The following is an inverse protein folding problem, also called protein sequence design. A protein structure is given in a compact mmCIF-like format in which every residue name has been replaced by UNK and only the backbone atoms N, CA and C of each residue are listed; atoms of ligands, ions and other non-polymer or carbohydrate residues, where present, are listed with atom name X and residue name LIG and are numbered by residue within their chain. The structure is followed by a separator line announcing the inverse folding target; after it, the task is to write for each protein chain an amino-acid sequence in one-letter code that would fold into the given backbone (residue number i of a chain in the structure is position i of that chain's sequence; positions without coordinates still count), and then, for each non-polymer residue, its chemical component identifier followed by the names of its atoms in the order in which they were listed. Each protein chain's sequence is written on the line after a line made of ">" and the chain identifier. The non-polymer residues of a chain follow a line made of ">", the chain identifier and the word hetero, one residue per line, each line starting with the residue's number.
data_IF_830638677106
#
_entry.id   IF_830638677106
#
_cell.length_a   1.000
_cell.length_b   1.000
_cell.length_c   1.000
_cell.angle_alpha   90.00
_cell.angle_beta   90.00
_cell.angle_gamma   90.00
#
_symmetry.space_group_name_H-M   'P 1'
#
loop_
_entity.id
_entity.type
_entity.pdbx_description
1 polymer ?
#
# COMPACT_ATOMS: atom_id res chain seq x y z
N UNK A 1 44.91 -17.13 26.58
CA UNK A 1 44.15 -17.25 25.28
C UNK A 1 42.81 -17.37 25.55
N UNK A 2 41.89 -16.17 25.58
CA UNK A 2 40.45 -16.21 25.36
C UNK A 2 40.49 -15.69 23.87
N UNK A 3 39.92 -15.84 22.97
CA UNK A 3 39.38 -15.77 21.21
C UNK A 3 38.29 -14.84 21.43
N UNK A 4 37.74 -13.52 21.69
CA UNK A 4 36.61 -13.26 21.10
C UNK A 4 36.32 -13.26 19.87
N UNK A 5 35.36 -13.98 19.78
CA UNK A 5 34.42 -14.13 18.51
C UNK A 5 33.72 -13.49 18.50
N UNK A 6 34.24 -11.70 17.35
CA UNK A 6 33.67 -10.70 16.65
C UNK A 6 32.56 -11.35 15.76
N UNK A 7 31.11 -11.72 15.98
CA UNK A 7 30.55 -12.00 14.80
C UNK A 7 29.59 -10.91 15.15
N UNK A 8 29.61 -9.78 14.21
CA UNK A 8 29.10 -9.24 13.38
C UNK A 8 28.55 -10.07 12.12
N UNK A 9 27.72 -10.10 12.29
CA UNK A 9 27.06 -10.79 11.04
C UNK A 9 26.15 -9.46 10.27
N UNK A 10 26.46 -8.97 9.91
CA UNK A 10 25.85 -7.30 9.24
C UNK A 10 24.60 -8.31 8.28
N UNK A 11 23.76 -8.15 8.60
CA UNK A 11 22.73 -8.63 6.96
C UNK A 11 22.90 -8.38 5.34
N UNK A 12 22.92 -9.55 5.20
CA UNK A 12 22.79 -10.01 3.86
C UNK A 12 21.88 -9.56 3.31
N UNK A 13 21.81 -7.84 2.43
CA UNK A 13 21.40 -7.43 1.65
C UNK A 13 20.93 -7.87 0.31
N UNK A 14 19.77 -8.54 0.60
CA UNK A 14 19.44 -9.50 -0.69
C UNK A 14 19.74 -8.31 -1.83
N UNK A 15 20.29 -8.36 -3.35
CA UNK A 15 20.68 -7.06 -3.60
C UNK A 15 18.98 -6.52 -4.63
N UNK A 16 18.21 -7.18 -4.34
CA UNK A 16 17.11 -7.44 -5.42
C UNK A 16 16.15 -5.72 -3.94
N UNK A 17 16.08 -4.88 -4.63
CA UNK A 17 15.55 -3.68 -3.81
C UNK A 17 13.92 -3.80 -3.78
N UNK A 18 13.57 -3.98 -2.81
CA UNK A 18 12.37 -3.68 -2.41
C UNK A 18 11.13 -3.26 -3.87
N UNK A 19 9.87 -3.48 -4.08
CA UNK A 19 9.41 -3.07 -5.19
C UNK A 19 8.34 -3.01 -4.88
N UNK A 20 7.43 -1.82 -5.15
CA UNK A 20 5.77 -2.14 -5.44
C UNK A 20 5.42 -1.89 -6.45
N UNK A 21 4.07 -2.52 -6.54
CA UNK A 21 3.24 -2.62 -8.15
C UNK A 21 3.01 -1.16 -7.93
N UNK A 22 2.95 -0.66 -9.40
CA UNK A 22 2.43 0.42 -9.72
C UNK A 22 1.03 0.09 -10.16
N UNK A 23 0.41 -0.56 -10.19
CA UNK A 23 -1.10 -0.57 -10.31
C UNK A 23 -1.62 -0.98 -8.63
N UNK A 24 -1.46 -1.62 -8.11
CA UNK A 24 -2.16 -2.33 -6.75
C UNK A 24 -1.32 -1.85 -5.71
N UNK A 25 -0.48 -1.13 -5.90
CA UNK A 25 0.49 -0.55 -4.42
C UNK A 25 0.99 -1.58 -3.42
N UNK A 26 0.95 -3.22 -4.11
CA UNK A 26 1.39 -4.38 -2.82
C UNK A 26 2.85 -4.46 -3.25
N UNK A 27 3.94 -4.92 -2.20
CA UNK A 27 5.45 -5.63 -2.55
C UNK A 27 5.51 -6.62 -3.87
N UNK A 28 6.06 -6.39 -4.47
CA UNK A 28 6.15 -7.39 -5.51
C UNK A 28 7.18 -8.26 -4.85
N UNK A 29 6.84 -9.62 -4.49
CA UNK A 29 7.82 -10.84 -4.84
C UNK A 29 8.30 -11.38 -5.91
N UNK A 30 9.77 -11.67 -5.11
CA UNK A 30 10.71 -12.01 -6.55
C UNK A 30 10.37 -12.98 -7.26
N UNK A 31 10.40 -13.10 -8.50
CA UNK A 31 10.02 -14.81 -9.03
C UNK A 31 11.01 -14.98 -10.04
N UNK A 32 11.19 -16.13 -9.87
CA UNK A 32 12.61 -16.58 -11.19
C UNK A 32 12.55 -15.84 -12.59
N UNK A 33 11.13 -16.38 -13.26
CA UNK A 33 10.88 -15.69 -14.50
C UNK A 33 11.29 -14.17 -14.75
N UNK A 34 11.79 -12.89 -13.43
CA UNK A 34 12.49 -12.32 -13.46
C UNK A 34 13.66 -11.81 -13.17
N UNK A 35 14.57 -12.81 -13.46
CA UNK A 35 15.78 -12.36 -12.93
C UNK A 35 17.09 -12.21 -13.54
N UNK A 36 16.80 -11.66 -15.53
CA UNK A 36 17.18 -11.07 -16.34
C UNK A 36 17.24 -9.20 -16.15
N UNK A 37 15.63 -9.26 -16.14
CA UNK A 37 14.90 -7.84 -16.02
C UNK A 37 14.33 -7.17 -15.03
N UNK A 38 14.95 -7.38 -13.47
CA UNK A 38 14.38 -7.26 -12.51
C UNK A 38 13.78 -5.44 -12.23
N UNK A 39 15.02 -5.17 -13.27
CA UNK A 39 14.80 -3.18 -12.56
C UNK A 39 13.93 -2.86 -13.60
N UNK A 40 12.94 -3.13 -14.44
CA UNK A 40 11.91 -2.71 -15.86
C UNK A 40 10.96 -3.62 -14.63
N UNK A 41 10.30 -4.28 -13.62
CA UNK A 41 9.77 -5.02 -13.22
C UNK A 41 8.93 -4.07 -12.48
N UNK A 42 7.53 -3.77 -13.29
CA UNK A 42 6.87 -2.53 -12.40
C UNK A 42 5.22 -3.05 -11.77
N UNK A 43 5.02 -4.30 -12.45
CA UNK A 43 3.79 -4.17 -11.90
C UNK A 43 3.94 -6.39 -11.09
N UNK A 44 3.20 -6.78 -10.28
CA UNK A 44 3.04 -7.71 -9.64
C UNK A 44 2.50 -8.88 -10.66
N UNK A 45 1.42 -8.54 -11.69
CA UNK A 45 1.03 -9.36 -11.90
C UNK A 45 0.90 -9.08 -13.68
N UNK A 46 0.34 -9.90 -14.81
CA UNK A 46 -0.45 -9.11 -16.04
C UNK A 46 -1.52 -8.54 -16.18
N UNK A 47 -2.72 -9.29 -15.24
CA UNK A 47 -3.76 -8.38 -14.70
C UNK A 47 -3.44 -7.11 -13.97
N UNK A 48 -2.35 -6.44 -13.38
CA UNK A 48 -1.77 -5.74 -12.32
C UNK A 48 -1.38 -4.55 -13.80
N UNK A 49 -0.71 -5.17 -14.72
CA UNK A 49 -0.24 -4.90 -15.84
C UNK A 49 -1.02 -4.27 -16.86
N UNK A 50 -2.19 -4.56 -17.12
CA UNK A 50 -3.57 -4.89 -18.18
C UNK A 50 -4.59 -3.40 -17.69
N UNK A 51 -4.72 -3.50 -16.04
CA UNK A 51 -5.84 -2.57 -15.66
C UNK A 51 -5.17 -1.46 -15.16
N UNK A 52 -3.61 -0.80 -15.55
CA UNK A 52 -2.44 -0.06 -14.58
C UNK A 52 -3.52 1.10 -13.05
N UNK A 53 -3.44 2.00 -13.51
CA UNK A 53 -4.13 2.83 -12.30
C UNK A 53 -5.14 3.39 -13.14
N UNK A 54 -6.37 3.94 -12.77
CA UNK A 54 -7.82 4.34 -13.55
C UNK A 54 -7.90 5.82 -12.90
N UNK A 55 -8.79 6.41 -13.22
CA UNK A 55 -9.18 7.38 -12.60
C UNK A 55 -10.07 7.51 -11.36
N UNK A 56 -10.29 6.61 -11.44
CA UNK A 56 -11.07 6.26 -9.71
C UNK A 56 -10.25 5.88 -9.04
N UNK A 57 -8.80 5.44 -9.05
CA UNK A 57 -8.17 5.11 -8.38
C UNK A 57 -7.11 6.22 -7.61
N UNK A 58 -7.06 7.36 -8.62
CA UNK A 58 -6.35 8.65 -8.23
C UNK A 58 -7.64 9.35 -7.39
N UNK A 59 -8.62 9.42 -7.70
CA UNK A 59 -10.03 10.34 -7.10
C UNK A 59 -10.02 9.86 -5.50
N UNK A 60 -9.53 8.47 -5.68
CA UNK A 60 -9.42 7.89 -4.04
C UNK A 60 -8.43 8.09 -3.57
N UNK A 61 -6.96 8.47 -3.84
CA UNK A 61 -5.94 8.91 -3.22
C UNK A 61 -6.40 10.22 -2.97
N UNK A 62 -6.78 11.10 -4.13
CA UNK A 62 -6.62 12.28 -3.06
C UNK A 62 -8.08 12.60 -2.36
N UNK A 63 -9.16 11.64 -2.50
CA UNK A 63 -10.20 11.50 -1.20
C UNK A 63 -9.48 11.46 0.60
N UNK A 64 -8.15 10.17 -0.18
CA UNK A 64 -7.82 10.33 1.42
C UNK A 64 -7.10 11.14 2.06
N UNK A 65 -6.36 11.61 0.85
CA UNK A 65 -5.25 12.83 1.44
C UNK A 65 -6.30 13.85 2.12
N UNK A 66 -7.51 14.51 1.47
CA UNK A 66 -8.34 15.54 1.75
C UNK A 66 -9.02 14.88 2.94
N UNK A 67 -9.73 13.59 3.58
CA UNK A 67 -10.10 13.49 4.54
C UNK A 67 -9.48 13.39 5.60
N UNK A 68 -7.94 12.78 5.27
CA UNK A 68 -6.78 12.72 6.95
C UNK A 68 -6.47 14.57 7.13
N UNK A 69 -6.27 15.19 5.86
CA UNK A 69 -6.27 16.59 6.14
C UNK A 69 -7.42 17.15 6.81
N UNK A 70 -8.39 17.04 6.79
CA UNK A 70 -9.43 17.40 7.60
C UNK A 70 -9.35 17.62 9.12
N UNK A 71 -8.98 16.10 9.30
CA UNK A 71 -8.87 15.74 10.66
C UNK A 71 -7.40 15.77 11.81
N UNK A 72 -7.76 15.94 12.89
CA UNK A 72 -7.02 16.19 13.89
C UNK A 72 -5.59 15.54 13.67
N UNK A 73 -4.62 15.27 14.46
CA UNK A 73 -3.11 14.88 14.34
C UNK A 73 -3.05 13.18 14.42
N UNK A 74 -2.84 12.22 14.25
CA UNK A 74 -2.96 11.17 14.61
C UNK A 74 -4.49 10.53 14.17
N UNK A 75 -5.39 11.35 14.34
CA UNK A 75 -6.58 10.68 13.36
C UNK A 75 -6.52 9.41 12.06
N UNK A 76 -7.47 8.63 12.22
CA UNK A 76 -7.84 7.64 11.25
C UNK A 76 -8.76 7.67 10.08
N UNK A 77 -8.71 7.63 9.70
CA UNK A 77 -9.86 6.77 8.07
C UNK A 77 -10.17 5.62 8.48
N UNK A 78 -11.28 4.76 7.44
CA UNK A 78 -11.06 3.65 6.63
C UNK A 78 -11.46 3.39 5.53
N UNK A 79 -11.05 2.62 4.67
CA UNK A 79 -11.31 2.50 3.23
C UNK A 79 -12.87 2.78 2.42
N UNK A 80 -13.80 2.69 3.24
CA UNK A 80 -15.31 2.80 3.12
C UNK A 80 -15.26 4.25 3.30
N UNK A 81 -14.62 4.76 4.40
CA UNK A 81 -14.90 6.73 4.18
C UNK A 81 -14.39 7.04 2.58
N UNK A 82 -13.23 6.72 2.70
CA UNK A 82 -13.20 7.57 1.29
C UNK A 82 -13.49 6.93 -0.04
N UNK A 83 -13.76 5.54 -0.05
CA UNK A 83 -15.40 5.06 -1.11
C UNK A 83 -16.48 5.87 -1.17
N UNK A 84 -17.33 6.24 -0.25
CA UNK A 84 -18.43 6.59 0.13
C UNK A 84 -17.96 8.41 -0.77
N UNK A 85 -16.97 8.78 0.21
CA UNK A 85 -16.99 10.33 -0.72
C UNK A 85 -16.65 10.43 -1.95
N UNK A 86 -16.21 9.46 -2.99
CA UNK A 86 -16.19 9.07 -4.17
C UNK A 86 -17.21 8.44 -4.99
N UNK A 87 -17.95 7.87 -4.52
CA UNK A 87 -19.02 7.08 -5.32
C UNK A 87 -20.60 7.62 -4.63
N UNK A 88 -20.25 8.36 -3.55
CA UNK A 88 -21.86 8.89 -2.90
C UNK A 88 -22.14 8.10 -2.06
N UNK A 89 -22.90 8.65 -0.96
CA UNK A 89 -23.36 7.81 0.24
C UNK A 89 -24.63 7.15 -0.24
N UNK A 90 -25.62 7.62 -1.11
CA UNK A 90 -26.68 7.27 -1.55
C UNK A 90 -26.81 6.00 -2.15
N UNK A 91 -25.72 5.24 -3.10
CA UNK A 91 -25.48 4.15 -4.11
C UNK A 91 -24.62 3.28 -3.08
N UNK A 92 -25.08 2.28 -2.58
CA UNK A 92 -24.47 1.38 -1.69
C UNK A 92 -24.13 0.64 -2.50
N UNK A 93 -24.22 0.14 -3.58
CA UNK A 93 -23.28 -1.04 -4.41
C UNK A 93 -22.08 -0.39 -4.79
N UNK A 94 -22.18 0.83 -5.19
CA UNK A 94 -21.29 2.10 -6.23
C UNK A 94 -20.33 2.34 -5.19
N UNK A 95 -20.29 2.16 -3.48
CA UNK A 95 -19.08 2.35 -2.93
C UNK A 95 -18.41 0.96 -2.50
N UNK A 96 -19.45 0.24 -2.13
CA UNK A 96 -19.19 -1.32 -1.82
C UNK A 96 -18.05 -1.81 -3.20
N UNK A 97 -18.56 -1.33 -4.39
CA UNK A 97 -17.61 -1.75 -5.48
C UNK A 97 -15.84 -1.37 -5.64
N UNK A 98 -15.85 -0.13 -4.89
CA UNK A 98 -14.81 0.71 -4.41
C UNK A 98 -14.03 0.12 -3.72
N UNK A 99 -14.34 -1.09 -2.89
CA UNK A 99 -13.29 -1.19 -1.10
C UNK A 99 -11.92 -1.61 -1.97
N UNK A 100 -11.99 -2.73 -2.80
CA UNK A 100 -10.29 -2.88 -3.13
C UNK A 100 -9.89 -1.84 -3.85
N UNK A 101 -9.83 -0.96 -4.64
CA UNK A 101 -9.28 0.16 -5.43
C UNK A 101 -9.24 1.24 -4.49
N UNK A 102 -9.78 1.54 -3.21
CA UNK A 102 -9.78 1.95 -2.14
C UNK A 102 -8.32 1.31 -1.36
N UNK A 103 -8.24 0.53 -0.93
CA UNK A 103 -7.14 -0.44 -0.84
C UNK A 103 -5.78 -0.09 -1.00
N UNK A 104 -5.98 -0.20 -2.58
CA UNK A 104 -4.79 0.00 -3.48
C UNK A 104 -4.21 1.40 -3.38
N UNK A 105 -5.27 2.42 -3.59
CA UNK A 105 -5.01 3.73 -3.37
C UNK A 105 -4.24 4.06 -2.27
N UNK A 106 -4.74 3.26 -0.88
CA UNK A 106 -4.19 3.46 0.20
C UNK A 106 -2.53 3.08 -0.13
N UNK A 107 -2.75 1.73 -0.59
CA UNK A 107 -1.14 1.19 -1.01
C UNK A 107 -0.19 1.79 -1.37
N UNK A 108 -0.57 2.23 -2.76
CA UNK A 108 0.07 3.22 -3.13
C UNK A 108 0.67 4.88 -2.11
N UNK A 109 -0.23 5.72 -1.14
CA UNK A 109 -0.11 6.28 -0.64
C UNK A 109 1.11 5.96 0.33
N UNK A 110 0.94 4.30 0.77
CA UNK A 110 1.74 4.08 1.99
C UNK A 110 3.60 3.88 1.30
N UNK A 111 3.23 3.44 -0.15
CA UNK A 111 4.66 2.99 -1.22
C UNK A 111 5.25 4.87 -1.22
N UNK A 112 4.21 5.76 -1.30
CA UNK A 112 5.12 7.26 -1.48
C UNK A 112 5.15 7.88 -0.06
N UNK A 113 5.24 7.10 0.93
CA UNK A 113 6.09 7.66 2.25
C UNK A 113 4.79 8.38 3.06
N UNK A 114 3.14 8.94 2.12
CA UNK A 114 2.29 9.63 2.62
C UNK A 114 1.19 9.19 3.56
N UNK A 115 0.99 7.88 4.08
CA UNK A 115 0.37 7.17 5.01
C UNK A 115 0.55 6.05 5.67
N UNK A 116 -0.02 5.74 6.80
CA UNK A 116 0.53 4.46 7.06
C UNK A 116 -0.58 3.68 7.43
N UNK A 117 -0.95 2.57 6.84
CA UNK A 117 -1.77 1.37 7.44
C UNK A 117 -2.02 0.78 8.74
N UNK A 118 -2.62 0.54 9.56
CA UNK A 118 -2.74 0.05 10.81
C UNK A 118 -3.99 -0.50 10.59
N UNK A 119 -3.84 -1.94 11.89
CA UNK A 119 -4.62 -2.86 12.35
C UNK A 119 -4.64 -2.58 14.34
N UNK A 120 -5.91 -2.70 14.91
CA UNK A 120 -5.27 -2.70 16.39
C UNK A 120 -4.73 -1.30 16.79
N UNK A 121 -4.60 -0.36 16.01
CA UNK A 121 -3.39 0.52 16.32
C UNK A 121 -1.72 0.35 15.73
N UNK A 122 -1.55 -0.95 15.48
CA UNK A 122 -0.13 -0.86 15.13
C UNK A 122 -0.11 -0.94 13.62
N UNK A 123 0.84 -0.56 13.05
CA UNK A 123 1.42 -0.50 11.53
C UNK A 123 1.38 -1.86 10.90
N UNK A 124 1.17 -2.07 9.81
CA UNK A 124 0.72 -3.39 9.36
C UNK A 124 1.25 -3.53 7.93
N UNK A 125 1.96 -4.53 7.40
CA UNK A 125 1.99 -4.57 6.01
C UNK A 125 1.13 -4.29 5.16
N UNK A 126 0.44 -3.76 4.19
CA UNK A 126 -0.31 -3.38 3.42
C UNK A 126 -0.88 -4.57 2.52
N UNK A 127 0.22 -5.40 1.80
CA UNK A 127 0.24 -6.21 1.14
C UNK A 127 -0.54 -7.46 1.39
N UNK A 128 -0.41 -7.93 3.06
CA UNK A 128 -0.85 -9.26 3.46
C UNK A 128 -1.76 -8.39 4.36
N UNK A 129 -2.12 -7.11 4.53
CA UNK A 129 -3.18 -7.30 5.76
C UNK A 129 -5.20 -7.56 5.03
N UNK A 130 -5.14 -8.14 6.13
CA UNK A 130 -6.65 -8.92 6.00
C UNK A 130 -7.76 -8.10 6.83
N UNK A 131 -8.86 -8.24 6.35
CA UNK A 131 -9.86 -7.27 6.94
C UNK A 131 -10.04 -5.92 7.74
N UNK A 132 -10.45 -5.17 8.56
CA UNK A 132 -10.77 -4.05 8.80
C UNK A 132 -9.56 -3.17 9.11
N UNK A 133 -8.71 -2.10 8.32
CA UNK A 133 -8.04 -1.30 8.08
C UNK A 133 -8.51 -0.19 8.41
N UNK A 134 -7.29 0.87 9.30
CA UNK A 134 -7.08 1.81 9.31
C UNK A 134 -6.17 2.78 8.70
N UNK A 135 -6.29 4.07 8.18
CA UNK A 135 -4.94 4.71 7.26
C UNK A 135 -4.83 6.25 8.20
N UNK A 136 -3.73 6.18 8.36
CA UNK A 136 -3.30 7.78 8.72
C UNK A 136 -2.39 8.37 7.85
N UNK A 137 -2.06 9.65 8.28
CA UNK A 137 -0.83 10.67 8.43
C UNK A 137 0.39 9.86 8.14
N UNK A 138 1.04 9.36 7.79
CA UNK A 138 2.89 9.05 8.35
C UNK A 138 3.05 10.45 9.52
N UNK A 139 3.58 9.71 10.16
CA UNK A 139 4.80 10.59 11.14
C UNK A 139 6.15 10.50 10.88
#
# INVERSE_FOLDING_TARGET
>A
MVRQRDTRAEGSADPRAEKVCGSCGRRIEWRAKWARDWEAVRWCSDACRARGVRPVDRALEESIRSLLADRAAGATICPSEAARAVAGDADEDAWRALMEPARRAARRLVAAGEVEITQGGKVVDPSTAKGPIRIRRAR
#
